data_IF_336309593615
#
_entry.id   IF_336309593615
#
_cell.length_a   1.000
_cell.length_b   1.000
_cell.length_c   1.000
_cell.angle_alpha   90.00
_cell.angle_beta   90.00
_cell.angle_gamma   90.00
#
_symmetry.space_group_name_H-M   'P 1'
#
loop_
_entity.id
_entity.type
_entity.pdbx_description
1 polymer ?
#
# COMPACT_ATOMS: atom_id res chain seq x y z
N UNK A 1 -0.53 6.22 8.16
CA UNK A 1 -0.62 4.85 8.21
C UNK A 1 -0.68 4.32 9.82
N UNK A 2 -0.70 4.89 10.89
CA UNK A 2 -0.95 4.83 12.05
C UNK A 2 -2.78 4.57 12.17
N UNK A 3 -3.15 5.45 11.59
CA UNK A 3 -4.88 4.94 11.56
C UNK A 3 -5.42 4.20 10.66
N UNK A 4 -4.40 3.46 10.06
CA UNK A 4 -4.44 2.64 8.80
C UNK A 4 -4.52 0.82 9.70
N UNK A 5 -3.22 1.33 10.68
CA UNK A 5 -3.38 -0.09 11.18
C UNK A 5 -4.35 -0.39 12.43
N UNK A 6 -4.69 1.56 13.21
CA UNK A 6 -5.82 1.59 14.51
C UNK A 6 -6.80 0.67 14.03
N UNK A 7 -7.73 1.88 12.73
CA UNK A 7 -8.90 1.67 12.09
C UNK A 7 -9.55 -0.01 11.66
N UNK A 8 -8.10 -0.72 10.74
CA UNK A 8 -8.47 -1.76 10.33
C UNK A 8 -7.86 -3.40 11.04
N UNK A 9 -7.61 -2.78 12.27
CA UNK A 9 -6.89 -3.35 13.08
C UNK A 9 -6.02 -4.51 12.81
N UNK A 10 -4.86 -3.86 11.95
CA UNK A 10 -3.86 -4.63 11.42
C UNK A 10 -2.42 -4.37 12.43
N UNK A 11 -1.75 -5.46 12.57
CA UNK A 11 -0.62 -5.48 13.27
C UNK A 11 0.52 -4.74 12.53
N UNK A 12 1.28 -4.16 13.06
CA UNK A 12 2.05 -3.21 12.76
C UNK A 12 3.76 -4.18 12.08
N UNK A 13 3.87 -5.18 12.54
CA UNK A 13 5.03 -6.27 12.52
C UNK A 13 6.10 -5.76 11.75
N UNK A 14 6.42 -6.02 10.54
CA UNK A 14 7.60 -5.42 10.26
C UNK A 14 7.95 -4.13 9.39
N UNK A 15 6.45 -3.18 9.92
CA UNK A 15 6.46 -2.11 8.40
C UNK A 15 7.46 -0.92 9.04
N UNK A 16 7.90 -0.37 8.15
CA UNK A 16 8.93 0.71 8.14
C UNK A 16 8.29 1.20 7.08
N UNK A 17 8.05 2.75 7.64
CA UNK A 17 7.66 4.22 6.43
C UNK A 17 8.28 4.32 5.81
N UNK A 18 9.80 4.46 5.95
CA UNK A 18 11.10 4.72 5.21
C UNK A 18 11.12 3.55 3.84
N UNK A 19 10.76 2.53 3.80
CA UNK A 19 10.87 1.52 2.95
C UNK A 19 9.64 2.12 1.41
N UNK A 20 8.92 2.29 1.95
CA UNK A 20 7.70 3.22 0.97
C UNK A 20 7.42 4.47 0.43
N UNK A 21 7.36 5.11 1.39
CA UNK A 21 7.29 6.47 0.95
C UNK A 21 9.12 7.38 1.10
N UNK A 22 9.33 8.45 -0.01
CA UNK A 22 10.36 9.10 0.46
C UNK A 22 10.19 10.05 1.14
N UNK A 23 11.11 10.73 2.35
CA UNK A 23 11.26 11.50 2.89
C UNK A 23 10.94 13.07 2.50
N UNK A 24 10.21 13.94 3.31
CA UNK A 24 9.96 15.18 2.98
C UNK A 24 11.10 16.24 2.99
N UNK A 25 11.25 16.92 2.13
CA UNK A 25 12.63 17.65 1.49
C UNK A 25 13.64 17.59 1.44
N UNK A 26 14.88 18.24 1.79
CA UNK A 26 16.22 17.41 1.62
C UNK A 26 17.13 16.67 2.47
N UNK A 27 16.17 15.25 2.49
CA UNK A 27 16.79 14.34 4.02
C UNK A 27 17.77 13.98 3.50
N UNK A 28 19.37 14.27 3.43
CA UNK A 28 20.64 14.06 3.66
C UNK A 28 21.05 12.52 4.17
N UNK A 29 19.92 12.38 5.09
CA UNK A 29 20.34 11.09 5.51
C UNK A 29 20.19 9.84 5.11
N UNK A 30 19.50 9.92 3.99
CA UNK A 30 18.94 9.25 3.00
C UNK A 30 19.96 8.49 2.49
N UNK A 31 21.14 9.06 2.28
CA UNK A 31 22.69 8.61 1.42
C UNK A 31 22.82 7.53 2.30
N UNK A 32 22.49 7.38 3.90
CA UNK A 32 23.44 6.78 5.15
C UNK A 32 22.65 5.58 5.56
N UNK A 33 21.14 5.55 4.62
CA UNK A 33 20.59 4.68 4.98
C UNK A 33 20.58 3.03 4.42
N UNK A 34 20.07 1.95 4.08
CA UNK A 34 20.20 1.04 3.83
C UNK A 34 18.97 0.96 2.53
N UNK A 35 19.67 0.33 1.28
CA UNK A 35 19.29 0.49 -0.41
C UNK A 35 17.12 0.38 -0.13
N UNK A 36 17.23 -0.51 0.75
CA UNK A 36 15.83 -1.14 0.68
C UNK A 36 14.83 -0.24 1.49
N UNK A 37 15.50 0.92 2.74
CA UNK A 37 14.89 2.08 3.03
C UNK A 37 14.95 3.09 2.62
N UNK A 38 15.01 3.40 1.05
CA UNK A 38 15.03 4.46 0.23
C UNK A 38 14.06 4.52 -0.46
N UNK A 39 12.43 4.27 -0.36
CA UNK A 39 11.41 3.88 -0.92
C UNK A 39 11.27 3.16 -2.45
N UNK A 40 12.40 2.61 -2.24
CA UNK A 40 12.73 1.19 -3.10
C UNK A 40 11.62 0.69 -4.14
N UNK A 41 10.87 0.34 -3.14
CA UNK A 41 9.47 -0.34 -3.08
C UNK A 41 8.20 0.52 -3.21
N UNK A 42 6.94 0.37 -4.24
CA UNK A 42 5.96 1.53 -4.48
C UNK A 42 4.91 0.82 -3.32
N UNK A 43 4.45 1.37 -2.61
CA UNK A 43 2.96 0.89 -1.44
C UNK A 43 1.91 0.99 -2.54
N UNK A 44 1.46 0.18 -3.02
CA UNK A 44 0.20 -0.11 -3.68
C UNK A 44 -0.87 -0.68 -2.76
N UNK A 45 -2.01 -0.28 -3.38
CA UNK A 45 -3.37 -0.70 -2.94
C UNK A 45 -3.39 -1.88 -2.40
N UNK A 46 -3.03 -2.86 -3.55
CA UNK A 46 -3.20 -4.06 -3.13
C UNK A 46 -2.49 -4.39 -2.27
N UNK A 47 -1.81 -4.01 -1.74
CA UNK A 47 -0.88 -4.17 -0.54
C UNK A 47 -1.46 -3.68 0.96
N UNK A 48 -1.91 -2.83 0.80
CA UNK A 48 -3.16 -2.13 1.67
C UNK A 48 -4.24 -3.23 2.19
N UNK A 49 -5.02 -4.05 0.89
CA UNK A 49 -6.28 -4.89 1.02
C UNK A 49 -5.26 -5.94 1.58
N UNK A 50 -4.36 -6.31 1.21
CA UNK A 50 -3.78 -7.61 1.53
C UNK A 50 -3.37 -7.85 3.51
N UNK A 51 -2.92 -6.97 3.17
CA UNK A 51 -2.56 -6.63 5.03
C UNK A 51 -4.10 -6.20 5.73
N UNK A 52 -5.13 -5.91 5.37
CA UNK A 52 -6.25 -5.99 5.85
C UNK A 52 -7.04 -6.92 5.94
N UNK A 53 -6.64 -7.88 5.00
CA UNK A 53 -7.56 -9.58 4.91
C UNK A 53 -6.42 -10.35 6.13
N UNK A 54 -5.08 -10.10 6.07
CA UNK A 54 -4.45 -10.99 6.51
C UNK A 54 -4.31 -10.08 8.10
N UNK A 55 -4.78 -9.41 8.36
CA UNK A 55 -4.46 -8.54 10.32
C UNK A 55 -3.38 -8.13 9.87
N UNK A 56 -2.37 -8.97 9.30
CA UNK A 56 -0.91 -7.92 9.75
C UNK A 56 0.51 -7.68 8.86
N UNK A 57 1.20 -6.64 9.07
CA UNK A 57 1.88 -6.49 7.90
C UNK A 57 3.22 -7.21 7.74
N UNK A 58 3.62 -8.03 6.77
CA UNK A 58 4.80 -8.58 6.67
C UNK A 58 5.32 -7.91 5.43
N UNK A 59 6.56 -7.07 5.42
CA UNK A 59 7.10 -6.74 4.16
C UNK A 59 7.72 -7.87 2.95
N UNK A 60 7.89 -8.64 3.08
CA UNK A 60 8.65 -9.80 2.19
C UNK A 60 7.15 -10.27 1.45
N UNK A 61 6.26 -11.03 2.42
CA UNK A 61 4.92 -11.29 1.78
C UNK A 61 4.60 -10.42 0.35
N UNK A 62 4.47 -9.21 1.16
CA UNK A 62 3.40 -7.81 0.31
C UNK A 62 3.88 -7.29 -0.95
N UNK A 63 5.68 -7.40 -0.70
CA UNK A 63 6.56 -6.99 -1.56
C UNK A 63 6.81 -8.17 -3.13
N UNK A 64 6.78 -9.66 -2.65
CA UNK A 64 6.14 -10.50 -3.74
C UNK A 64 4.99 -10.85 -4.33
N UNK A 65 3.76 -10.45 -3.69
CA UNK A 65 2.66 -10.08 -4.53
C UNK A 65 2.34 -9.48 -5.75
N UNK A 66 1.96 -10.24 -6.37
CA UNK A 66 2.00 -9.54 -8.36
C UNK A 66 0.52 -8.94 -7.63
N UNK A 67 0.27 -8.24 -8.03
CA UNK A 67 -1.46 -7.03 -8.21
C UNK A 67 -1.59 -7.08 -9.33
N UNK A 68 -2.71 -7.36 -9.45
CA UNK A 68 -3.42 -7.29 -10.96
C UNK A 68 -3.41 -5.12 -11.76
N UNK A 69 -3.02 -5.19 -12.79
CA UNK A 69 -3.49 -3.94 -12.99
C UNK A 69 -4.67 -3.64 -13.60
N UNK A 70 -5.22 -4.83 -13.70
CA UNK A 70 -6.72 -4.85 -14.55
C UNK A 70 -7.75 -3.86 -13.30
N UNK A 71 -8.81 -3.52 -14.16
CA UNK A 71 -10.00 -2.88 -13.24
C UNK A 71 -10.72 -3.85 -13.01
N UNK A 72 -10.92 -4.16 -11.54
CA UNK A 72 -11.85 -5.03 -10.53
C UNK A 72 -13.09 -5.05 -11.44
N UNK A 73 -14.01 -3.54 -11.50
CA UNK A 73 -15.37 -3.99 -11.90
C UNK A 73 -15.08 -3.30 -13.73
N UNK A 74 -16.09 -3.87 -14.52
CA UNK A 74 -16.13 -3.36 -15.76
C UNK A 74 -17.06 -2.61 -15.76
N UNK A 75 -18.23 -2.65 -15.01
CA UNK A 75 -19.30 -2.16 -15.11
C UNK A 75 -19.76 -1.31 -13.90
N UNK A 76 -20.18 -0.05 -13.82
CA UNK A 76 -20.34 0.57 -12.88
C UNK A 76 -21.67 -0.20 -11.97
N UNK A 77 -22.43 -0.68 -12.43
CA UNK A 77 -23.37 -1.72 -11.88
C UNK A 77 -22.76 -2.56 -10.86
N UNK A 78 -21.45 -3.36 -11.02
CA UNK A 78 -20.71 -4.11 -10.17
C UNK A 78 -20.20 -3.27 -9.17
N UNK A 79 -19.79 -2.39 -8.78
CA UNK A 79 -19.36 -1.43 -7.75
C UNK A 79 -20.57 -1.85 -6.80
N UNK A 80 -20.10 -2.27 -4.98
CA UNK A 80 -20.56 -2.44 -4.41
C UNK A 80 -20.71 -1.08 -3.13
N UNK A 81 -20.83 -0.01 -3.78
CA UNK A 81 -20.82 1.31 -2.97
C UNK A 81 -21.57 2.08 -4.14
N UNK A 82 -22.97 3.03 -3.78
CA UNK A 82 -23.55 3.68 -4.38
C UNK A 82 -22.87 5.33 -4.57
N UNK A 83 -23.34 6.00 -6.26
CA UNK A 83 -22.88 7.00 -6.02
C UNK A 83 -21.30 7.20 -6.68
N UNK A 84 -20.88 6.33 -7.61
CA UNK A 84 -19.71 5.87 -8.20
C UNK A 84 -20.04 5.87 -9.39
N UNK A 85 -19.06 6.19 -10.43
CA UNK A 85 -19.67 5.76 -12.17
C UNK A 85 -18.30 5.90 -12.71
N UNK A 86 -18.01 4.75 -13.22
CA UNK A 86 -17.10 4.28 -14.28
C UNK A 86 -17.40 5.59 -15.49
N UNK A 87 -16.05 6.68 -15.96
CA UNK A 87 -16.23 7.25 -16.82
C UNK A 87 -15.46 6.42 -17.96
N UNK A 88 -15.89 5.74 -18.80
CA UNK A 88 -15.65 4.93 -20.20
C UNK A 88 -15.03 6.13 -20.75
N UNK A 89 -13.64 6.45 -21.38
CA UNK A 89 -13.81 7.66 -22.51
C UNK A 89 -13.87 7.36 -23.63
#
# INVERSE_FOLDING_TARGET
MEDFFEHLGVDRGDYDHYRYFKPEGTDIFVFFRSKDRRAKTVMTLGMLYEAAQVKSWNCETLEKASFSSLPIYSKTEEIPIDGFSIKTQ
#
